data_IF_969504972448
#
_entry.id   IF_969504972448
#
_cell.length_a   1.000
_cell.length_b   1.000
_cell.length_c   1.000
_cell.angle_alpha   90.00
_cell.angle_beta   90.00
_cell.angle_gamma   90.00
#
_symmetry.space_group_name_H-M   'P 1'
#
loop_
_entity.id
_entity.type
_entity.pdbx_description
1 polymer ?
#
# COMPACT_ATOMS: atom_id res chain seq x y z
N UNK A 1 -9.15 -4.03 -42.61
CA UNK A 1 -9.13 -5.49 -41.05
C UNK A 1 -9.67 -4.54 -39.49
N UNK A 2 -10.32 -5.52 -39.29
CA UNK A 2 -11.42 -4.98 -37.67
C UNK A 2 -9.89 -5.85 -37.34
N UNK A 3 -8.95 -5.36 -36.09
CA UNK A 3 -9.08 -5.71 -34.93
C UNK A 3 -9.74 -6.46 -33.49
N UNK A 4 -9.77 -7.98 -33.83
CA UNK A 4 -10.24 -8.91 -32.53
C UNK A 4 -9.80 -8.35 -31.41
N UNK A 5 -10.70 -7.09 -30.62
CA UNK A 5 -10.43 -6.94 -29.33
C UNK A 5 -11.00 -8.29 -28.73
N UNK A 6 -10.30 -9.35 -28.23
CA UNK A 6 -10.47 -10.39 -27.09
C UNK A 6 -11.20 -9.95 -25.85
N UNK A 7 -12.31 -9.68 -25.38
CA UNK A 7 -12.60 -9.38 -24.01
C UNK A 7 -11.75 -10.42 -23.16
N UNK A 8 -11.62 -9.49 -21.81
CA UNK A 8 -10.86 -10.14 -20.62
C UNK A 8 -11.33 -11.30 -20.37
N UNK A 9 -10.84 -12.10 -20.22
CA UNK A 9 -11.36 -13.14 -19.46
C UNK A 9 -11.63 -13.38 -18.11
N UNK A 10 -12.90 -14.07 -17.38
CA UNK A 10 -13.09 -13.49 -16.09
C UNK A 10 -11.99 -13.86 -15.16
N UNK A 11 -10.90 -14.76 -15.35
CA UNK A 11 -10.12 -14.87 -14.47
C UNK A 11 -8.99 -13.87 -14.29
N UNK A 12 -8.99 -13.04 -15.91
CA UNK A 12 -7.69 -11.97 -15.90
C UNK A 12 -8.20 -10.83 -15.25
N UNK A 13 -9.68 -10.65 -15.01
CA UNK A 13 -10.75 -9.55 -14.07
C UNK A 13 -10.03 -9.78 -12.73
N UNK A 14 -10.72 -11.41 -12.09
CA UNK A 14 -10.08 -11.67 -10.86
C UNK A 14 -8.72 -10.77 -10.46
N UNK A 15 -7.27 -11.58 -11.16
CA UNK A 15 -6.12 -11.07 -10.68
C UNK A 15 -5.91 -9.31 -10.84
N UNK A 16 -6.72 -8.49 -11.36
CA UNK A 16 -6.56 -7.16 -11.69
C UNK A 16 -7.55 -6.33 -10.76
N UNK A 17 -7.96 -7.55 -10.21
CA UNK A 17 -8.60 -6.90 -8.52
C UNK A 17 -7.83 -6.86 -7.28
N UNK A 18 -7.37 -7.81 -7.44
CA UNK A 18 -6.62 -8.39 -6.57
C UNK A 18 -5.27 -7.23 -6.26
N UNK A 19 -4.65 -7.11 -7.89
CA UNK A 19 -3.18 -6.23 -7.92
C UNK A 19 -3.69 -5.42 -7.79
N UNK A 20 -5.16 -4.56 -7.70
CA UNK A 20 -5.42 -3.00 -7.73
C UNK A 20 -5.63 -2.96 -6.11
N UNK A 21 -6.13 -4.07 -5.36
CA UNK A 21 -5.83 -4.13 -4.02
C UNK A 21 -4.60 -3.89 -2.93
N UNK A 22 -3.88 -4.66 -3.36
CA UNK A 22 -2.54 -4.94 -3.16
C UNK A 22 -1.45 -3.19 -3.70
N UNK A 23 -1.92 -2.62 -5.08
CA UNK A 23 -1.16 -1.49 -5.47
C UNK A 23 -1.75 -0.75 -4.63
N UNK A 24 -2.83 -0.38 -4.09
CA UNK A 24 -3.06 0.77 -3.01
C UNK A 24 -2.60 0.41 -1.83
N UNK A 25 -2.42 -0.72 -1.56
CA UNK A 25 -1.72 -0.87 -0.07
C UNK A 25 -0.43 -0.53 -0.30
N UNK A 26 0.28 -0.43 -1.16
CA UNK A 26 1.95 0.04 -1.40
C UNK A 26 1.82 1.19 -1.28
N UNK A 27 0.81 2.06 -2.44
CA UNK A 27 0.62 3.13 -2.41
C UNK A 27 0.47 4.35 -1.32
N UNK A 28 -0.66 3.58 -0.29
CA UNK A 28 -0.66 4.90 0.83
C UNK A 28 -0.59 4.19 1.82
N UNK A 29 0.69 3.11 1.86
CA UNK A 29 1.55 2.74 3.20
C UNK A 29 1.05 3.54 4.44
N UNK A 30 1.62 4.78 3.80
CA UNK A 30 2.75 5.88 5.05
C UNK A 30 1.15 6.49 5.75
N UNK A 31 0.32 6.53 4.87
CA UNK A 31 -1.30 7.35 5.33
C UNK A 31 -1.85 6.08 6.46
N UNK A 32 -1.85 4.66 6.27
CA UNK A 32 -2.47 3.65 6.68
C UNK A 32 -1.83 3.12 7.90
N UNK A 33 0.06 3.41 7.85
CA UNK A 33 0.61 3.21 8.96
C UNK A 33 0.11 4.60 9.86
N UNK A 34 0.08 5.80 9.62
CA UNK A 34 -0.01 6.55 10.77
C UNK A 34 -1.89 6.79 11.09
N UNK A 35 -2.23 6.30 10.82
CA UNK A 35 -3.93 5.87 11.06
C UNK A 35 -3.76 4.90 11.71
N UNK A 36 -3.05 3.71 11.76
CA UNK A 36 -2.72 2.38 12.37
C UNK A 36 -1.93 3.26 13.95
N UNK A 37 -1.30 3.68 13.69
CA UNK A 37 -0.63 4.00 14.99
C UNK A 37 -1.49 5.04 15.94
N UNK A 38 -2.29 5.49 15.42
CA UNK A 38 -3.02 6.53 16.37
C UNK A 38 -4.39 5.56 16.56
N UNK A 39 -4.89 4.62 16.03
CA UNK A 39 -5.81 4.01 16.74
C UNK A 39 -5.28 3.19 17.48
N UNK A 40 -4.12 2.35 17.30
CA UNK A 40 -3.53 1.68 18.32
C UNK A 40 -2.83 2.10 19.29
N UNK A 41 -2.22 3.71 19.59
CA UNK A 41 -2.19 4.29 20.91
C UNK A 41 -3.91 4.68 21.57
N UNK A 42 -4.71 5.26 20.46
CA UNK A 42 -5.78 5.36 21.36
C UNK A 42 -6.51 4.15 22.00
N UNK A 43 -6.40 2.90 21.76
CA UNK A 43 -7.06 1.80 22.32
C UNK A 43 -6.06 1.41 23.88
N UNK A 44 -4.54 1.62 23.66
CA UNK A 44 -4.05 1.26 24.59
C UNK A 44 -4.50 2.81 25.56
N UNK A 45 -4.45 3.60 25.30
CA UNK A 45 -4.97 5.04 26.00
C UNK A 45 -6.34 4.84 26.88
N UNK A 46 -6.96 4.54 26.27
CA UNK A 46 -8.44 3.81 26.40
C UNK A 46 -8.73 2.89 27.17
N UNK A 47 -7.65 2.07 27.86
CA UNK A 47 -8.00 0.72 28.45
C UNK A 47 -8.43 1.33 29.75
N UNK A 48 -9.59 0.65 29.93
CA UNK A 48 -10.40 0.72 31.66
C UNK A 48 -9.83 1.03 32.65
N UNK A 49 -9.53 1.72 33.24
CA UNK A 49 -9.27 1.11 34.48
C UNK A 49 -10.31 0.86 35.18
N UNK A 50 -10.32 -0.79 35.96
CA UNK A 50 -11.19 -2.09 36.44
C UNK A 50 -12.44 -1.39 37.34
N UNK A 51 -12.56 -0.09 37.88
CA UNK A 51 -13.91 0.39 37.74
C UNK A 51 -14.95 1.02 37.39
N UNK A 52 -15.62 1.30 37.21
CA UNK A 52 -17.23 1.60 37.21
C UNK A 52 -18.04 1.05 36.45
N UNK A 53 -19.09 -0.32 36.91
CA UNK A 53 -19.85 -0.90 36.19
C UNK A 53 -20.95 -0.03 36.72
N UNK A 54 -21.46 0.93 36.03
CA UNK A 54 -22.44 1.57 36.33
C UNK A 54 -23.72 0.78 35.56
N UNK A 55 -25.02 -0.15 35.91
CA UNK A 55 -26.24 -1.06 35.41
C UNK A 55 -27.51 0.18 34.97
N UNK A 56 -27.56 0.71 33.33
CA UNK A 56 -28.23 1.52 33.53
C UNK A 56 -28.95 2.12 32.24
N UNK A 57 -29.59 1.52 31.48
CA UNK A 57 -30.35 2.41 30.26
C UNK A 57 -30.33 1.20 29.20
N UNK A 58 -31.66 0.41 29.51
CA UNK A 58 -32.34 -0.34 28.31
C UNK A 58 -32.66 0.78 26.93
N UNK A 59 -32.22 1.08 25.91
CA UNK A 59 -32.75 1.16 24.42
C UNK A 59 -31.63 1.15 23.89
N UNK A 60 -31.51 0.54 22.75
CA UNK A 60 -30.41 0.35 21.38
C UNK A 60 -29.11 -0.75 21.89
N UNK A 61 -29.55 -2.10 22.24
CA UNK A 61 -28.29 -2.77 22.66
C UNK A 61 -27.63 -2.78 21.17
N UNK A 62 -26.74 -2.09 20.76
CA UNK A 62 -25.49 -2.28 19.89
C UNK A 62 -24.38 -2.70 20.87
N UNK A 63 -24.08 -3.95 21.19
CA UNK A 63 -23.62 -4.45 22.16
C UNK A 63 -22.08 -3.89 22.02
N UNK A 64 -21.17 -3.13 22.85
CA UNK A 64 -20.54 -2.07 22.57
C UNK A 64 -19.38 -2.87 22.64
N UNK A 65 -19.17 -4.42 22.97
CA UNK A 65 -18.31 -5.16 22.96
C UNK A 65 -18.22 -5.80 21.26
N UNK A 66 -19.29 -6.11 20.91
CA UNK A 66 -19.19 -6.53 19.35
C UNK A 66 -18.71 -5.38 18.56
N UNK A 67 -18.76 -4.22 18.87
CA UNK A 67 -18.68 -3.14 18.12
C UNK A 67 -16.94 -2.85 18.48
N UNK A 68 -16.13 -3.04 19.48
CA UNK A 68 -15.14 -3.12 20.07
C UNK A 68 -13.82 -4.22 18.82
N UNK A 69 -15.08 -5.45 19.05
CA UNK A 69 -14.87 -6.62 18.62
C UNK A 69 -14.18 -6.61 16.85
N UNK A 70 -15.18 -6.12 16.30
CA UNK A 70 -15.04 -5.91 15.13
C UNK A 70 -14.09 -4.64 14.79
N UNK A 71 -13.98 -3.40 15.79
CA UNK A 71 -12.59 -2.79 15.56
C UNK A 71 -11.55 -3.01 15.30
N UNK A 72 -10.98 -4.12 16.66
CA UNK A 72 -9.62 -5.09 16.89
C UNK A 72 -9.74 -5.56 15.76
N UNK A 73 -10.36 -6.76 15.24
CA UNK A 73 -10.48 -7.69 13.90
C UNK A 73 -9.81 -6.55 12.98
N UNK A 74 -10.25 -5.45 12.10
CA UNK A 74 -10.00 -4.66 11.58
C UNK A 74 -8.18 -4.22 11.65
N UNK A 75 -7.73 -4.05 12.81
CA UNK A 75 -6.79 -3.65 12.93
C UNK A 75 -6.14 -4.33 13.12
N UNK A 76 -5.74 -5.57 13.29
CA UNK A 76 -5.43 -6.61 13.41
C UNK A 76 -5.29 -7.01 11.67
N UNK A 77 -5.97 -6.79 10.56
CA UNK A 77 -6.06 -7.37 9.38
C UNK A 77 -4.90 -5.86 8.71
N UNK A 78 -5.64 -4.69 9.20
CA UNK A 78 -4.42 -3.54 8.59
C UNK A 78 -3.30 -3.68 8.97
N UNK A 79 -2.88 -4.57 10.38
CA UNK A 79 -1.75 -4.89 10.50
C UNK A 79 -0.53 -5.42 9.79
N UNK A 80 -1.37 -6.51 9.57
CA UNK A 80 -0.55 -8.14 8.72
C UNK A 80 -0.51 -7.01 7.48
N UNK A 81 -1.54 -6.18 6.84
CA UNK A 81 -1.20 -5.60 5.79
C UNK A 81 0.18 -4.66 5.37
N UNK A 82 -0.06 -4.02 6.61
CA UNK A 82 1.36 -2.93 6.85
C UNK A 82 2.51 -4.05 6.50
N UNK A 83 2.82 -5.18 7.58
CA UNK A 83 3.75 -5.84 7.73
C UNK A 83 4.40 -6.31 6.23
N UNK A 84 2.96 -7.13 5.52
CA UNK A 84 3.50 -7.06 4.57
C UNK A 84 4.29 -5.98 3.36
N UNK A 85 3.38 -4.76 3.36
CA UNK A 85 4.50 -4.02 2.59
C UNK A 85 5.87 -3.82 2.87
N UNK A 86 6.00 -3.33 4.09
CA UNK A 86 7.17 -3.50 5.21
C UNK A 86 8.24 -4.85 4.52
N UNK A 87 7.64 -5.68 4.80
CA UNK A 87 8.51 -7.34 3.85
C UNK A 87 8.75 -6.98 2.63
N UNK A 88 7.97 -6.60 1.70
CA UNK A 88 8.72 -6.16 0.12
C UNK A 88 9.01 -5.22 0.02
N UNK A 89 9.25 -3.91 0.67
CA UNK A 89 10.01 -3.31 0.70
C UNK A 89 11.18 -3.41 0.96
N UNK A 90 11.51 -3.97 2.24
CA UNK A 90 12.70 -4.87 2.96
C UNK A 90 13.24 -5.48 2.15
N UNK A 91 12.69 -6.54 0.83
CA UNK A 91 13.33 -7.39 -0.01
C UNK A 91 13.61 -6.54 -0.96
N UNK A 92 13.19 -5.80 -1.57
CA UNK A 92 13.65 -5.07 -2.67
C UNK A 92 15.16 -4.37 -3.16
N UNK A 93 15.52 -4.13 -4.30
CA UNK A 93 16.83 -3.93 -4.49
C UNK A 93 16.81 -2.52 -4.50
N UNK A 94 17.68 -1.81 -3.91
CA UNK A 94 18.23 -0.17 -3.37
C UNK A 94 17.07 0.73 -4.90
N UNK A 95 17.50 0.31 -6.17
CA UNK A 95 17.15 1.27 -7.51
C UNK A 95 15.14 1.02 -7.17
N UNK A 96 14.52 -0.51 -6.97
CA UNK A 96 13.32 -0.30 -6.50
C UNK A 96 12.76 0.34 -5.44
N UNK A 97 13.68 0.63 -4.29
CA UNK A 97 13.14 1.03 -3.12
C UNK A 97 13.27 2.35 -3.02
N UNK A 98 14.22 3.03 -4.37
CA UNK A 98 14.29 4.63 -4.06
C UNK A 98 12.98 4.87 -5.26
N UNK A 99 12.40 4.30 -6.11
CA UNK A 99 11.49 3.72 -7.23
C UNK A 99 9.90 4.04 -6.13
N UNK A 100 9.73 2.94 -4.90
CA UNK A 100 8.23 2.67 -4.61
C UNK A 100 8.46 3.93 -3.48
N UNK A 101 9.56 4.67 -3.22
CA UNK A 101 9.35 6.00 -2.21
C UNK A 101 8.73 7.33 -3.26
N UNK A 102 9.28 7.69 -4.43
CA UNK A 102 8.93 7.80 -5.24
C UNK A 102 7.75 8.42 -5.66
N UNK A 103 7.30 6.67 -5.75
CA UNK A 103 6.17 6.58 -6.36
C UNK A 103 4.71 6.67 -5.20
N UNK A 104 5.10 6.78 -4.32
CA UNK A 104 4.24 6.69 -2.74
C UNK A 104 4.31 8.57 -2.71
N UNK A 105 5.07 9.12 -2.69
CA UNK A 105 5.28 10.96 -2.73
C UNK A 105 4.12 10.80 -4.46
N UNK A 106 4.29 10.44 -5.63
CA UNK A 106 3.37 11.04 -6.06
C UNK A 106 2.36 10.53 -6.66
N UNK A 107 1.44 9.70 -5.66
CA UNK A 107 0.30 8.80 -5.81
C UNK A 107 -0.81 9.20 -6.20
N UNK A 108 -1.05 10.72 -6.08
CA UNK A 108 -2.16 11.09 -6.47
C UNK A 108 -1.83 11.60 -7.67
N UNK A 109 -0.84 11.90 -8.99
CA UNK A 109 -0.83 12.30 -10.07
C UNK A 109 -1.34 11.34 -10.80
N UNK A 110 -2.40 11.82 -11.68
CA UNK A 110 -3.25 11.05 -12.58
C UNK A 110 -3.03 11.65 -13.71
N UNK A 111 -3.56 10.69 -15.01
CA UNK A 111 -4.09 11.61 -16.47
C UNK A 111 -3.14 11.81 -16.96
N UNK A 112 -2.89 13.03 -17.99
CA UNK A 112 -2.29 13.42 -18.66
C UNK A 112 -0.71 13.98 -18.37
N UNK A 113 -0.55 14.38 -17.25
CA UNK A 113 0.68 15.01 -16.42
C UNK A 113 0.81 13.66 -15.06
N UNK A 114 1.21 12.43 -15.50
CA UNK A 114 0.97 11.39 -14.51
C UNK A 114 2.55 11.49 -13.91
N UNK A 115 2.48 10.56 -12.80
CA UNK A 115 3.29 10.18 -11.79
C UNK A 115 4.83 9.99 -12.28
N UNK A 116 4.89 9.65 -14.12
CA UNK A 116 6.14 9.00 -14.52
C UNK A 116 7.53 10.01 -14.41
N UNK A 117 6.78 11.35 -15.61
CA UNK A 117 8.04 12.27 -15.92
C UNK A 117 8.66 12.56 -14.40
N UNK A 118 7.45 13.21 -13.29
CA UNK A 118 8.05 13.80 -11.98
C UNK A 118 8.81 12.19 -11.58
N UNK A 119 8.36 11.32 -11.27
CA UNK A 119 9.30 10.29 -10.43
C UNK A 119 10.64 10.10 -11.44
N UNK A 120 10.66 9.77 -12.69
CA UNK A 120 11.63 9.74 -13.23
C UNK A 120 12.88 10.50 -13.37
N UNK A 121 12.56 12.16 -13.42
CA UNK A 121 13.19 13.49 -12.82
C UNK A 121 14.13 12.85 -11.30
N UNK A 122 13.03 12.83 -9.95
CA UNK A 122 13.25 12.62 -9.05
C UNK A 122 14.28 11.69 -8.62
N UNK A 123 14.05 10.51 -9.96
CA UNK A 123 14.83 9.39 -9.48
C UNK A 123 16.35 9.28 -9.86
N UNK A 124 16.32 9.88 -10.91
CA UNK A 124 17.84 10.38 -10.97
C UNK A 124 18.52 10.94 -10.22
N UNK A 125 18.37 12.53 -9.76
CA UNK A 125 18.85 12.86 -8.83
C UNK A 125 19.00 12.43 -7.47
N UNK A 126 17.86 11.15 -6.84
CA UNK A 126 17.79 10.72 -5.21
C UNK A 126 18.75 9.74 -5.57
N UNK A 127 18.97 8.78 -6.83
CA UNK A 127 19.61 7.49 -6.90
C UNK A 127 21.38 8.38 -7.05
N UNK A 128 21.53 9.22 -7.98
CA UNK A 128 23.18 9.99 -8.15
C UNK A 128 23.36 10.44 -6.84
N UNK A 129 22.31 11.20 -5.92
CA UNK A 129 23.09 11.41 -4.48
C UNK A 129 23.39 10.17 -3.27
N UNK A 130 22.66 9.31 -3.30
CA UNK A 130 22.81 7.96 -2.73
C UNK A 130 24.33 7.06 -3.39
N UNK A 131 24.67 7.07 -4.71
CA UNK A 131 25.82 6.36 -5.00
C UNK A 131 26.49 7.72 -5.37
N UNK A 132 26.84 8.89 -5.15
CA UNK A 132 27.78 9.63 -5.36
C UNK A 132 28.61 10.09 -6.55
N UNK A 133 27.32 9.80 -7.61
CA UNK A 133 27.58 10.25 -8.88
C UNK A 133 26.72 11.38 -9.27
N UNK A 134 26.50 11.73 -10.75
CA UNK A 134 26.36 12.79 -11.42
C UNK A 134 24.95 12.67 -11.85
N UNK A 135 23.26 12.87 -11.72
CA UNK A 135 22.13 13.09 -12.29
C UNK A 135 22.07 11.91 -13.73
N UNK A 136 23.34 12.55 -14.41
CA UNK A 136 22.72 12.31 -15.82
C UNK A 136 23.52 10.80 -15.88
N UNK A 137 24.67 10.14 -15.23
CA UNK A 137 24.88 8.98 -14.82
C UNK A 137 23.66 7.42 -14.31
N UNK A 138 22.70 8.33 -13.48
CA UNK A 138 21.70 7.63 -13.49
C UNK A 138 20.01 7.86 -13.66
N UNK A 139 20.24 8.36 -14.89
CA UNK A 139 19.27 8.82 -15.54
C UNK A 139 18.59 7.80 -16.43
N UNK A 140 17.42 6.87 -16.54
CA UNK A 140 17.00 6.23 -17.11
C UNK A 140 16.07 6.41 -18.13
N UNK A 141 15.95 6.30 -19.70
CA UNK A 141 15.44 6.81 -20.64
C UNK A 141 14.68 6.70 -20.96
N UNK A 142 14.26 5.25 -20.66
CA UNK A 142 13.08 4.60 -20.93
C UNK A 142 11.83 4.32 -19.74
N UNK A 143 10.92 5.70 -20.33
CA UNK A 143 9.39 5.24 -19.20
C UNK A 143 9.03 4.47 -18.79
N UNK A 144 8.91 2.89 -19.72
CA UNK A 144 8.51 1.60 -19.45
C UNK A 144 9.21 1.20 -18.62
N UNK A 145 10.59 0.84 -18.56
CA UNK A 145 11.47 0.40 -16.93
C UNK A 145 10.23 1.06 -15.27
N UNK A 146 9.58 2.12 -15.23
CA UNK A 146 9.31 1.95 -14.31
C UNK A 146 7.76 1.91 -14.49
N UNK A 147 7.33 1.35 -15.58
CA UNK A 147 5.82 0.00 -15.80
C UNK A 147 6.18 -0.83 -15.19
N UNK A 148 7.34 -1.50 -15.81
CA UNK A 148 8.11 -2.36 -15.49
C UNK A 148 8.42 -2.91 -13.93
N UNK A 149 9.02 -2.00 -13.15
CA UNK A 149 9.09 -1.92 -12.47
C UNK A 149 8.15 -2.13 -11.04
N UNK A 150 7.05 -1.09 -11.91
CA UNK A 150 5.43 -1.24 -10.84
C UNK A 150 4.83 -2.46 -10.83
N UNK A 151 4.78 -3.07 -11.78
CA UNK A 151 4.11 -4.09 -12.35
C UNK A 151 4.61 -5.32 -11.58
N UNK A 152 5.89 -5.76 -11.59
CA UNK A 152 7.05 -6.66 -11.11
C UNK A 152 6.51 -6.45 -8.85
N UNK A 153 6.71 -5.45 -8.78
CA UNK A 153 6.38 -4.98 -7.58
C UNK A 153 5.27 -5.28 -7.03
N UNK A 154 4.36 -5.14 -7.65
CA UNK A 154 2.82 -5.03 -7.43
C UNK A 154 2.47 -6.93 -8.03
N UNK A 155 3.06 -7.84 -8.41
CA UNK A 155 2.46 -9.11 -8.53
C UNK A 155 3.54 -9.91 -7.92
N UNK A 156 4.56 -9.32 -7.25
CA UNK A 156 5.57 -9.74 -6.22
C UNK A 156 4.49 -9.82 -4.96
N UNK A 157 4.02 -8.54 -4.71
CA UNK A 157 3.28 -8.29 -3.43
C UNK A 157 2.23 -9.02 -3.59
N UNK A 158 1.58 -9.11 -4.72
CA UNK A 158 0.78 -10.40 -4.87
C UNK A 158 0.66 -11.36 -4.39
N UNK A 159 1.74 -11.83 -5.25
CA UNK A 159 2.14 -13.47 -4.86
C UNK A 159 2.33 -13.93 -3.29
N UNK A 160 2.91 -12.93 -2.40
CA UNK A 160 3.13 -12.56 -1.07
C UNK A 160 2.13 -12.58 -0.31
N UNK A 161 0.98 -11.41 -0.38
CA UNK A 161 -0.40 -11.27 -0.09
C UNK A 161 -1.40 -13.04 -0.02
N UNK A 162 -1.16 -13.53 -0.83
CA UNK A 162 -2.03 -14.54 -1.33
C UNK A 162 -1.57 -15.93 -0.63
N UNK A 163 0.03 -15.95 -0.47
CA UNK A 163 0.44 -16.81 0.68
C UNK A 163 0.46 -16.85 1.65
N UNK A 164 0.06 -15.24 2.23
CA UNK A 164 -0.16 -15.26 3.67
C UNK A 164 -2.00 -15.23 4.24
N UNK A 165 -2.80 -15.45 2.95
CA UNK A 165 -4.15 -15.49 3.08
C UNK A 165 -4.50 -14.04 3.22
N UNK A 166 -3.76 -13.20 2.48
CA UNK A 166 -4.71 -11.84 2.49
C UNK A 166 -5.40 -10.96 1.82
N UNK A 167 -5.12 -12.62 0.53
CA UNK A 167 -6.03 -12.08 -0.86
C UNK A 167 -7.33 -13.76 -0.70
#
# INVERSE_FOLDING_TARGET
MRQYQADPAPIDLEFKKENRKVANWLLFYEERKAEYERLREAIIESSPCLTDAVPGGKNAVSDPTARKAVELARLQETEKWLQLVEEVENRLPLKMKVFLRLRREYRYRTGRNGWIAPVQWRYAQELAKILGKNPEDTWIESRTTFYYWWERIVEYAARLAAKKGLL
#
